data_IF_244613042493
#
_entry.id   IF_244613042493
#
_cell.length_a   1.000
_cell.length_b   1.000
_cell.length_c   1.000
_cell.angle_alpha   90.00
_cell.angle_beta   90.00
_cell.angle_gamma   90.00
#
_symmetry.space_group_name_H-M   'P 1'
#
loop_
_entity.id
_entity.type
_entity.pdbx_description
1 polymer ?
#
# COMPACT_ATOMS: atom_id res chain seq x y z
N UNK A 1 -1.45 -11.71 -6.02
CA UNK A 1 -2.76 -10.84 -5.63
C UNK A 1 -2.30 -9.13 -5.68
N UNK A 2 -1.21 -8.81 -6.34
CA UNK A 2 -1.24 -6.81 -5.98
C UNK A 2 -2.05 -6.66 -7.70
N UNK A 3 -1.38 -7.30 -8.85
CA UNK A 3 -2.20 -7.08 -10.09
C UNK A 3 -3.91 -6.99 -9.80
N UNK A 4 -4.32 -7.79 -9.00
CA UNK A 4 -5.70 -8.07 -8.92
C UNK A 4 -6.55 -6.97 -8.13
N UNK A 5 -5.13 -6.85 -7.12
CA UNK A 5 -6.00 -5.13 -6.27
C UNK A 5 -6.43 -3.59 -7.37
N UNK A 6 -5.32 -3.73 -8.49
CA UNK A 6 -5.37 -2.68 -9.14
C UNK A 6 -6.04 -2.74 -10.36
N UNK A 7 -6.64 -3.93 -10.91
CA UNK A 7 -8.28 -4.37 -11.40
C UNK A 7 -9.39 -4.16 -10.96
N UNK A 8 -9.32 -4.55 -9.71
CA UNK A 8 -10.37 -3.57 -8.85
C UNK A 8 -10.78 -2.87 -8.77
N UNK A 9 -9.49 -1.96 -8.38
CA UNK A 9 -9.50 -0.28 -8.17
C UNK A 9 -9.95 0.26 -9.21
N UNK A 10 -9.30 0.18 -10.79
CA UNK A 10 -10.26 0.18 -11.92
C UNK A 10 -11.52 0.18 -12.41
N UNK A 11 -12.01 -1.20 -12.03
CA UNK A 11 -13.76 -1.78 -12.35
C UNK A 11 -14.30 -1.00 -10.95
N UNK A 12 -13.78 -0.51 -9.65
CA UNK A 12 -14.43 0.35 -8.84
C UNK A 12 -14.51 1.68 -9.35
N UNK A 13 -13.97 2.26 -10.28
CA UNK A 13 -14.18 3.50 -10.67
C UNK A 13 -13.15 4.23 -10.72
N UNK A 14 -11.66 3.81 -10.72
CA UNK A 14 -10.34 4.74 -10.65
C UNK A 14 -9.46 3.70 -11.59
N UNK A 15 -9.84 4.92 -12.47
CA UNK A 15 -8.82 4.26 -13.98
C UNK A 15 -7.68 4.50 -14.03
N UNK A 16 -7.19 5.30 -12.78
CA UNK A 16 -5.75 5.68 -12.87
C UNK A 16 -5.21 5.13 -10.89
N UNK A 17 -5.24 3.37 -11.34
CA UNK A 17 -4.72 2.80 -10.85
C UNK A 17 -3.44 2.07 -10.96
N UNK A 18 -2.19 1.95 -10.14
CA UNK A 18 -1.13 1.78 -10.53
C UNK A 18 -0.81 0.55 -9.60
N UNK A 19 0.43 -0.23 -10.21
CA UNK A 19 1.45 -1.15 -9.14
C UNK A 19 2.48 -0.47 -9.19
N UNK A 20 3.04 -0.61 -8.19
CA UNK A 20 4.75 -0.25 -7.66
C UNK A 20 5.07 -0.88 -6.91
N UNK A 21 6.38 -1.26 -7.09
CA UNK A 21 7.37 -2.09 -6.88
C UNK A 21 7.96 -1.35 -5.18
N UNK A 22 7.82 0.15 -5.64
CA UNK A 22 8.69 0.91 -4.17
C UNK A 22 8.18 2.40 -4.09
N UNK A 23 7.95 3.66 -3.52
CA UNK A 23 8.20 4.97 -3.54
C UNK A 23 8.86 5.50 -4.74
N UNK A 24 10.07 5.13 -5.21
CA UNK A 24 10.96 5.32 -6.14
C UNK A 24 10.33 5.17 -7.39
N UNK A 25 9.37 4.48 -8.02
CA UNK A 25 8.76 4.75 -9.30
C UNK A 25 7.24 5.34 -9.64
N UNK A 26 7.08 6.49 -7.98
CA UNK A 26 6.61 7.70 -8.20
C UNK A 26 7.58 8.95 -8.55
N UNK A 27 7.20 9.59 -9.35
CA UNK A 27 7.30 10.70 -9.71
C UNK A 27 7.33 11.66 -8.40
N UNK A 28 7.96 13.22 -8.26
CA UNK A 28 7.87 14.17 -7.25
C UNK A 28 6.56 14.57 -7.16
N UNK A 29 6.11 15.22 -8.05
CA UNK A 29 5.14 15.67 -8.41
C UNK A 29 3.45 14.63 -8.71
N UNK A 30 3.94 13.72 -8.50
CA UNK A 30 2.50 12.50 -8.63
C UNK A 30 1.34 13.27 -7.75
N UNK A 31 1.93 13.40 -6.20
CA UNK A 31 1.01 13.66 -5.10
C UNK A 31 -0.02 15.04 -5.61
N UNK A 32 0.27 15.90 -6.39
CA UNK A 32 -0.11 17.28 -6.76
C UNK A 32 -1.28 17.32 -7.97
N UNK A 33 -1.31 15.86 -8.68
CA UNK A 33 -2.26 15.83 -9.58
C UNK A 33 -3.86 15.03 -8.98
N UNK A 34 -3.44 15.12 -7.53
CA UNK A 34 -4.86 14.01 -6.99
C UNK A 34 -5.08 15.17 -5.65
N UNK A 35 -6.75 14.93 -5.46
CA UNK A 35 -7.05 15.26 -4.34
C UNK A 35 -7.28 14.73 -3.09
N UNK A 36 -6.98 13.29 -3.60
CA UNK A 36 -6.79 12.05 -3.08
C UNK A 36 -6.36 10.47 -3.78
N UNK A 37 -5.68 10.10 -2.91
CA UNK A 37 -4.59 8.72 -2.91
C UNK A 37 -4.86 7.80 -2.30
N UNK A 38 -5.63 6.84 -2.75
CA UNK A 38 -5.94 5.46 -2.09
C UNK A 38 -4.68 4.68 -2.20
N UNK A 39 -4.25 4.22 -1.01
CA UNK A 39 -2.94 2.97 -0.68
C UNK A 39 -3.41 2.01 -0.55
N UNK A 40 -2.49 1.09 -1.30
CA UNK A 40 -3.03 -0.64 -0.50
C UNK A 40 -2.03 -1.66 -0.86
N UNK A 41 -1.62 -2.95 -0.41
CA UNK A 41 -0.53 -3.37 -0.70
C UNK A 41 -1.21 -5.29 -0.87
N UNK A 42 -0.19 -5.75 -1.63
CA UNK A 42 -0.51 -6.88 -1.52
C UNK A 42 0.20 -7.75 -0.43
N UNK A 43 -0.47 -8.70 -0.60
CA UNK A 43 -0.57 -9.64 1.38
C UNK A 43 1.19 -10.01 1.38
N UNK A 44 2.12 -10.04 0.26
CA UNK A 44 3.56 -10.20 0.28
C UNK A 44 4.81 -9.37 0.28
N UNK A 45 3.60 -7.92 0.44
CA UNK A 45 4.49 -6.88 0.63
C UNK A 45 4.78 -6.31 1.93
N UNK A 46 6.52 -5.76 2.57
CA UNK A 46 6.35 -5.68 3.55
C UNK A 46 6.12 -3.78 4.10
N UNK A 47 5.82 -4.07 5.44
CA UNK A 47 5.34 -2.69 6.14
C UNK A 47 5.82 -1.55 5.37
N UNK A 48 7.27 -1.47 5.48
CA UNK A 48 8.48 -0.67 5.58
C UNK A 48 8.11 -0.03 4.10
N UNK A 49 7.84 -0.77 3.24
CA UNK A 49 7.47 -0.45 1.95
C UNK A 49 6.45 0.15 1.45
N UNK A 50 4.97 -0.32 2.51
CA UNK A 50 3.96 1.08 2.01
C UNK A 50 4.28 2.18 2.97
N UNK A 51 5.12 2.20 4.46
CA UNK A 51 4.86 3.46 4.59
C UNK A 51 6.34 4.66 4.03
N UNK A 52 6.93 3.93 3.19
CA UNK A 52 7.84 5.14 2.26
C UNK A 52 7.36 5.65 1.24
N UNK A 53 5.65 4.70 0.77
CA UNK A 53 5.26 5.19 0.00
C UNK A 53 4.33 6.14 0.30
N UNK A 54 3.88 6.15 1.78
CA UNK A 54 2.84 7.32 2.50
C UNK A 54 3.91 8.45 3.09
N UNK A 55 5.19 8.26 3.28
CA UNK A 55 5.81 9.12 3.76
C UNK A 55 6.07 10.45 2.32
N UNK A 56 6.84 9.66 1.04
CA UNK A 56 7.00 10.06 -0.30
C UNK A 56 5.69 11.10 -1.05
N UNK A 57 4.81 10.24 -0.66
CA UNK A 57 3.28 11.15 -1.06
C UNK A 57 3.33 12.30 -0.11
N UNK A 58 3.63 12.02 1.00
CA UNK A 58 3.08 13.46 2.00
C UNK A 58 3.79 14.52 2.36
N UNK A 59 5.46 14.39 1.54
CA UNK A 59 6.61 15.08 1.37
C UNK A 59 6.02 16.48 1.15
N UNK A 60 6.30 17.26 1.39
CA UNK A 60 6.10 18.77 1.13
C UNK A 60 4.66 18.83 0.42
N UNK A 61 3.89 18.12 1.52
CA UNK A 61 2.03 18.68 1.15
C UNK A 61 1.46 18.73 2.63
N UNK A 62 0.46 19.21 2.31
CA UNK A 62 -0.50 19.54 3.35
C UNK A 62 -1.46 18.43 3.72
N UNK A 63 -1.16 16.87 3.27
CA UNK A 63 -1.55 15.67 3.41
C UNK A 63 -2.61 15.39 4.28
N UNK A 64 -3.96 15.04 4.72
CA UNK A 64 -3.63 14.27 5.77
C UNK A 64 -4.03 12.73 5.66
N UNK A 65 -3.42 12.01 6.27
CA UNK A 65 -3.02 10.78 6.41
C UNK A 65 -3.93 10.31 7.24
N UNK A 66 -5.29 8.74 6.84
CA UNK A 66 -6.00 8.52 7.24
C UNK A 66 -5.98 6.85 7.10
N UNK A 67 -5.74 6.00 7.70
CA UNK A 67 -6.25 4.30 7.84
C UNK A 67 -7.55 4.27 7.98
N UNK A 68 -7.86 3.55 6.76
CA UNK A 68 -9.34 3.05 6.86
C UNK A 68 -9.46 1.73 6.82
N UNK A 69 -9.51 1.23 8.21
CA UNK A 69 -9.70 -0.01 8.50
C UNK A 69 -11.43 -0.76 8.48
N UNK A 70 -11.04 -2.00 7.07
CA UNK A 70 -12.84 -2.47 7.53
C UNK A 70 -13.04 -3.41 7.91
N UNK A 71 -12.18 -4.49 8.35
CA UNK A 71 -12.00 -5.49 8.84
C UNK A 71 -10.77 -5.67 9.66
N UNK A 72 -10.85 -6.49 10.41
CA UNK A 72 -9.34 -6.81 11.72
C UNK A 72 -9.46 -8.32 11.40
N UNK A 73 -7.71 -8.65 11.01
CA UNK A 73 -7.46 -10.03 11.01
C UNK A 73 -6.26 -10.72 12.12
N UNK A 74 -6.64 -11.45 12.80
CA UNK A 74 -5.97 -12.03 14.05
C UNK A 74 -5.48 -13.26 13.47
N UNK A 75 -5.77 -14.07 12.25
CA UNK A 75 -4.76 -15.39 11.94
C UNK A 75 -3.31 -15.19 12.01
N UNK A 76 -2.91 -15.95 12.90
CA UNK A 76 -1.27 -16.57 12.50
C UNK A 76 -0.86 -18.11 12.52
N UNK A 77 -0.14 -18.38 11.49
CA UNK A 77 0.72 -19.85 11.43
C UNK A 77 1.81 -19.79 12.19
N UNK A 78 1.74 -20.69 13.32
CA UNK A 78 3.06 -21.15 13.87
C UNK A 78 4.35 -21.72 12.89
N UNK A 79 5.25 -21.35 13.26
CA UNK A 79 6.42 -21.78 12.19
C UNK A 79 6.16 -23.69 13.02
N UNK A 80 6.49 -24.51 12.27
CA UNK A 80 6.66 -25.70 12.51
C UNK A 80 7.75 -25.78 13.65
N UNK A 81 7.88 -26.99 14.49
CA UNK A 81 8.92 -26.80 15.77
C UNK A 81 10.31 -27.11 15.37
N UNK A 82 10.49 -27.52 14.36
CA UNK A 82 12.12 -28.18 13.80
C UNK A 82 12.80 -27.03 13.35
N UNK A 83 12.20 -25.60 12.65
CA UNK A 83 12.55 -24.26 12.36
C UNK A 83 12.27 -23.05 13.39
N UNK A 84 12.24 -23.16 14.56
CA UNK A 84 12.12 -22.57 15.65
C UNK A 84 13.46 -22.00 15.59
N UNK A 85 14.21 -20.53 16.04
CA UNK A 85 14.86 -20.54 16.71
C UNK A 85 14.57 -20.09 18.04
N UNK A 86 15.16 -20.92 19.31
CA UNK A 86 15.08 -19.94 20.63
C UNK A 86 15.08 -19.31 21.01
#
# INVERSE_FOLDING_TARGET
NSVRLVEVAQLAGCPRSKLIQSADDLEHDFATEFQGIGITAGASAPEDLVQAVVDKLSQGTNAQIREHVVAREDVAFKLPRVVRTD
#
